data_IF_771927475619
#
_entry.id   IF_771927475619
#
_cell.length_a   1.000
_cell.length_b   1.000
_cell.length_c   1.000
_cell.angle_alpha   90.00
_cell.angle_beta   90.00
_cell.angle_gamma   90.00
#
_symmetry.space_group_name_H-M   'P 1'
#
loop_
_entity.id
_entity.type
_entity.pdbx_description
1 polymer ?
#
# COMPACT_ATOMS: atom_id res chain seq x y z
N UNK A 1 39.55 -16.69 6.87
CA UNK A 1 38.18 -16.22 6.48
C UNK A 1 37.46 -15.73 6.99
N UNK A 2 37.09 -14.08 6.82
CA UNK A 2 36.01 -13.42 7.87
C UNK A 2 34.87 -13.45 7.50
N UNK A 3 33.50 -14.06 7.99
CA UNK A 3 32.36 -13.62 7.95
C UNK A 3 32.00 -12.47 7.77
N UNK A 4 31.15 -12.21 6.46
CA UNK A 4 30.19 -10.90 6.41
C UNK A 4 29.06 -11.24 6.53
N UNK A 5 29.45 -11.38 8.22
CA UNK A 5 27.52 -11.23 8.80
C UNK A 5 27.31 -9.43 8.63
N UNK A 6 26.66 -8.97 7.74
CA UNK A 6 26.23 -7.81 7.77
C UNK A 6 24.65 -8.28 8.21
N UNK A 7 24.75 -8.23 9.53
CA UNK A 7 23.49 -8.17 10.50
C UNK A 7 23.22 -6.04 10.33
N UNK A 8 23.04 -5.66 8.94
CA UNK A 8 21.62 -4.21 8.97
C UNK A 8 20.86 -4.46 9.58
N UNK A 9 21.49 -3.50 10.99
CA UNK A 9 20.18 -3.15 11.90
C UNK A 9 19.59 -2.95 11.47
N UNK A 10 18.22 -3.41 11.04
CA UNK A 10 17.52 -2.32 10.98
C UNK A 10 16.58 -1.73 11.93
N UNK A 11 17.00 -0.39 11.45
CA UNK A 11 16.40 1.23 12.25
C UNK A 11 15.16 0.69 12.07
N UNK A 12 14.32 0.76 12.97
CA UNK A 12 12.74 0.72 12.58
C UNK A 12 12.03 2.33 12.05
N UNK A 13 12.85 3.06 11.72
CA UNK A 13 12.79 4.55 11.70
C UNK A 13 13.32 5.32 10.57
N UNK A 14 13.97 4.61 9.64
CA UNK A 14 14.44 5.48 8.65
C UNK A 14 13.20 6.14 7.39
N UNK A 15 12.91 7.23 7.87
CA UNK A 15 12.25 7.86 6.63
C UNK A 15 13.31 7.85 5.47
N UNK A 16 12.55 7.90 4.12
CA UNK A 16 13.69 7.80 3.36
C UNK A 16 13.05 8.88 2.18
N UNK A 17 14.45 9.23 1.51
CA UNK A 17 13.95 10.18 0.26
C UNK A 17 12.68 9.96 -0.52
N UNK A 18 11.72 10.43 -0.50
CA UNK A 18 10.85 10.62 -1.39
C UNK A 18 9.22 9.79 -0.83
N UNK A 19 10.16 9.41 0.69
CA UNK A 19 8.05 8.91 1.75
C UNK A 19 7.50 10.16 1.53
N UNK A 20 5.74 9.27 1.84
CA UNK A 20 4.68 10.50 1.58
C UNK A 20 5.00 11.05 3.22
N UNK A 21 4.98 12.45 3.28
CA UNK A 21 5.01 13.01 4.52
C UNK A 21 3.78 12.68 5.47
N UNK A 22 3.32 12.84 6.74
CA UNK A 22 2.37 12.96 7.74
C UNK A 22 1.47 13.61 6.79
N UNK A 23 1.38 15.12 6.84
CA UNK A 23 0.91 16.20 6.36
C UNK A 23 0.10 15.82 4.50
N UNK A 24 0.85 15.08 4.12
CA UNK A 24 0.40 14.74 2.22
C UNK A 24 -0.68 13.45 3.04
N UNK A 25 0.19 12.20 3.55
CA UNK A 25 -1.45 11.21 4.11
C UNK A 25 -2.28 11.73 4.71
N UNK A 26 -1.74 12.67 5.99
CA UNK A 26 -3.17 13.27 6.30
C UNK A 26 -4.48 13.77 5.51
N UNK A 27 -3.91 15.11 4.31
CA UNK A 27 -4.61 15.68 3.15
C UNK A 27 -5.20 14.50 2.43
N UNK A 28 -4.98 12.69 2.19
CA UNK A 28 -4.69 12.27 1.34
C UNK A 28 -6.34 11.56 1.88
N UNK A 29 -5.84 11.26 3.09
CA UNK A 29 -7.55 10.68 4.00
C UNK A 29 -8.11 11.61 4.13
N UNK A 30 -8.10 12.46 4.68
CA UNK A 30 -9.43 13.75 4.81
C UNK A 30 -10.27 13.71 3.27
N UNK A 31 -9.75 13.37 1.95
CA UNK A 31 -10.16 13.58 0.95
C UNK A 31 -10.76 12.38 0.70
N UNK A 32 -10.30 11.23 0.93
CA UNK A 32 -10.66 10.23 0.69
C UNK A 32 -12.26 9.42 1.16
N UNK A 33 -11.53 9.62 3.32
CA UNK A 33 -12.64 9.28 3.87
C UNK A 33 -14.02 9.54 3.32
N UNK A 34 -14.59 10.89 2.92
CA UNK A 34 -16.05 10.75 2.85
C UNK A 34 -16.51 10.06 1.81
N UNK A 35 -15.60 9.28 0.66
CA UNK A 35 -16.12 8.42 0.05
C UNK A 35 -15.66 7.32 0.08
N UNK A 36 -15.21 6.70 1.52
CA UNK A 36 -15.46 5.53 1.57
C UNK A 36 -16.93 5.48 2.88
N UNK A 37 -16.49 6.84 3.38
CA UNK A 37 -17.90 6.48 4.21
C UNK A 37 -19.20 6.45 3.53
N UNK A 38 -19.36 7.04 2.35
CA UNK A 38 -20.40 7.19 1.38
C UNK A 38 -21.06 5.36 0.68
N UNK A 39 -19.01 5.06 0.45
CA UNK A 39 -19.11 3.71 -0.39
C UNK A 39 -19.95 2.72 0.68
N UNK A 40 -19.22 2.75 2.14
CA UNK A 40 -19.81 1.67 3.40
C UNK A 40 -21.08 1.86 3.00
N UNK A 41 -21.63 3.01 3.46
CA UNK A 41 -23.32 3.51 3.33
C UNK A 41 -23.90 2.40 2.85
N UNK A 42 -23.38 2.25 1.24
CA UNK A 42 -23.99 1.35 0.21
C UNK A 42 -24.26 -0.38 0.30
N UNK A 43 -22.77 -0.39 1.09
CA UNK A 43 -22.76 -2.33 1.59
C UNK A 43 -23.61 -2.52 2.67
N UNK A 44 -24.72 -3.93 2.27
CA UNK A 44 -25.72 -4.00 3.09
C UNK A 44 -25.10 -4.35 4.46
N UNK A 45 -24.06 -4.76 4.83
CA UNK A 45 -23.49 -5.65 5.92
C UNK A 45 -22.08 -5.82 6.16
N UNK A 46 -21.20 -4.85 5.58
CA UNK A 46 -19.91 -5.14 5.20
C UNK A 46 -19.37 -3.28 5.43
N UNK A 47 -18.62 -3.36 5.47
CA UNK A 47 -17.28 -2.20 5.53
C UNK A 47 -15.96 -2.35 4.88
N UNK A 48 -15.36 -1.67 3.91
CA UNK A 48 -14.38 -1.96 3.95
C UNK A 48 -13.13 -2.04 4.58
N UNK A 49 -12.23 -2.87 4.66
CA UNK A 49 -11.07 -3.42 5.91
C UNK A 49 -10.08 -2.01 6.02
N UNK A 50 -9.11 -1.90 6.91
CA UNK A 50 -8.49 -1.11 6.71
C UNK A 50 -7.37 -0.73 5.78
N UNK A 51 -7.25 -2.26 5.10
CA UNK A 51 -6.27 -2.99 4.38
C UNK A 51 -6.68 -2.16 2.95
N UNK A 52 -8.07 -2.47 2.88
CA UNK A 52 -8.41 -2.09 1.42
C UNK A 52 -8.81 -0.90 1.31
N UNK A 53 -9.11 0.42 2.41
CA UNK A 53 -8.86 1.69 2.26
C UNK A 53 -7.35 2.13 1.92
N UNK A 54 -6.16 1.70 2.88
CA UNK A 54 -5.05 1.54 2.70
C UNK A 54 -4.46 1.73 1.49
N UNK A 55 -4.87 0.32 0.77
CA UNK A 55 -4.88 -0.02 -0.64
C UNK A 55 -4.78 1.30 -1.51
N UNK A 56 -6.38 1.63 -1.30
CA UNK A 56 -7.11 2.83 -2.29
C UNK A 56 -6.20 4.40 -1.59
N UNK A 57 -5.78 4.16 -0.86
CA UNK A 57 -4.92 5.51 -0.18
C UNK A 57 -3.83 5.45 -1.32
N UNK A 58 -3.11 4.37 -1.19
CA UNK A 58 -2.02 4.42 -2.26
C UNK A 58 -1.82 4.35 -3.83
N UNK A 59 -3.22 4.26 -3.86
CA UNK A 59 -3.25 4.26 -5.50
C UNK A 59 -3.77 5.73 -5.62
N UNK A 60 -4.70 6.49 -4.93
CA UNK A 60 -4.93 7.74 -5.11
C UNK A 60 -3.18 8.59 -5.09
N UNK A 61 -2.49 7.83 -4.18
CA UNK A 61 -1.11 8.67 -3.67
C UNK A 61 -0.09 9.34 -5.26
N UNK A 62 -0.19 7.59 -5.71
CA UNK A 62 0.24 7.21 -6.73
C UNK A 62 0.12 7.66 -8.41
N UNK A 63 -1.50 8.06 -8.46
CA UNK A 63 -1.69 8.82 -9.60
C UNK A 63 -1.46 10.06 -9.26
N UNK A 64 -1.57 10.73 -7.81
CA UNK A 64 -1.14 12.18 -8.30
C UNK A 64 -0.16 12.48 -8.05
N UNK A 65 0.99 12.00 -7.92
CA UNK A 65 2.19 11.35 -7.79
C UNK A 65 2.89 11.53 -9.18
N UNK A 66 1.98 10.84 -10.68
CA UNK A 66 2.20 10.70 -11.71
C UNK A 66 3.36 9.58 -11.59
N UNK A 67 3.03 8.86 -11.01
CA UNK A 67 4.67 7.93 -11.30
C UNK A 67 4.37 7.06 -12.37
N UNK A 68 5.52 6.80 -12.83
CA UNK A 68 5.57 5.79 -14.19
C UNK A 68 5.42 4.54 -14.13
N UNK A 69 5.92 4.10 -12.52
CA UNK A 69 5.82 2.39 -12.10
C UNK A 69 5.46 2.75 -10.67
N UNK A 70 4.38 1.96 -10.37
CA UNK A 70 4.36 1.36 -8.79
C UNK A 70 4.55 -0.25 -8.86
N UNK A 71 4.88 -0.34 -7.40
CA UNK A 71 5.28 -1.71 -7.25
C UNK A 71 4.62 -1.73 -5.68
N UNK A 72 3.67 -2.87 -5.99
CA UNK A 72 2.55 -3.28 -4.70
C UNK A 72 3.04 -4.52 -4.61
N UNK A 73 3.42 -4.91 -3.23
CA UNK A 73 3.47 -5.63 -2.45
C UNK A 73 2.30 -6.48 -2.02
N UNK A 74 1.96 -7.68 -2.38
CA UNK A 74 0.76 -8.39 -1.61
C UNK A 74 0.63 -8.20 0.00
N UNK A 75 -0.15 -7.46 0.31
CA UNK A 75 -0.65 -7.92 1.81
C UNK A 75 -0.57 -9.21 2.63
N UNK A 76 -1.87 -10.24 2.04
CA UNK A 76 -1.86 -11.58 1.92
C UNK A 76 -2.04 -12.02 1.39
N UNK A 77 -1.17 -13.73 0.51
CA UNK A 77 -1.43 -14.31 -0.40
C UNK A 77 -1.49 -13.89 -2.09
N UNK A 78 -2.68 -13.19 -2.33
CA UNK A 78 -2.73 -12.85 -3.89
C UNK A 78 -4.10 -12.61 -4.60
N UNK A 79 -5.05 -13.79 -3.96
CA UNK A 79 -5.82 -13.99 -5.48
C UNK A 79 -7.19 -13.31 -4.90
N UNK A 80 -7.30 -13.07 -3.67
CA UNK A 80 -8.37 -11.98 -3.02
C UNK A 80 -7.59 -10.90 -2.23
N UNK A 81 -6.10 -10.87 -2.66
CA UNK A 81 -5.67 -9.52 -1.81
C UNK A 81 -6.40 -7.96 -2.58
N UNK A 82 -6.30 -6.89 -1.68
CA UNK A 82 -6.42 -5.55 -1.95
C UNK A 82 -6.02 -5.21 -3.38
N UNK A 83 -4.53 -5.16 -3.28
CA UNK A 83 -3.60 -5.13 -4.14
C UNK A 83 -3.82 -5.61 -5.66
N UNK A 84 -4.57 -6.48 -5.57
CA UNK A 84 -5.00 -7.32 -6.77
C UNK A 84 -6.40 -7.11 -7.82
N UNK A 85 -6.39 -5.76 -7.24
CA UNK A 85 -7.73 -5.31 -8.04
C UNK A 85 -6.92 -4.40 -9.84
N UNK A 86 -5.55 -4.12 -10.20
CA UNK A 86 -4.94 -3.60 -11.38
C UNK A 86 -4.52 -4.99 -12.10
N UNK A 87 -4.55 -4.76 -13.35
CA UNK A 87 -3.68 -5.40 -14.11
C UNK A 87 -2.60 -5.27 -14.33
N UNK A 88 -1.46 -5.98 -14.15
CA UNK A 88 0.14 -5.81 -13.48
C UNK A 88 0.86 -6.13 -15.12
N UNK A 89 1.58 -5.29 -15.45
CA UNK A 89 2.80 -5.58 -16.10
C UNK A 89 3.28 -6.69 -15.94
N UNK A 90 3.42 -7.06 -14.87
CA UNK A 90 4.64 -7.91 -14.66
C UNK A 90 4.11 -8.70 -12.40
N UNK A 91 4.18 -9.79 -12.95
CA UNK A 91 3.88 -10.65 -11.47
C UNK A 91 4.90 -11.63 -10.90
N UNK A 92 5.75 -11.34 -9.54
CA UNK A 92 6.80 -11.60 -9.09
C UNK A 92 6.17 -12.61 -7.50
N UNK A 93 6.27 -14.12 -7.86
CA UNK A 93 6.26 -14.70 -6.50
C UNK A 93 7.68 -15.55 -5.89
N UNK A 94 7.66 -14.61 -4.95
CA UNK A 94 9.14 -15.17 -4.15
C UNK A 94 8.60 -16.60 -3.58
N UNK A 95 9.82 -16.79 -2.89
CA UNK A 95 9.88 -18.65 -2.25
C UNK A 95 8.64 -18.42 -1.63
N UNK A 96 7.99 -19.49 -2.07
CA UNK A 96 6.88 -20.32 -1.02
C UNK A 96 6.97 -21.51 0.43
N UNK A 97 7.12 -21.21 1.59
CA UNK A 97 7.24 -21.79 2.85
C UNK A 97 6.49 -22.34 3.37
#
# INVERSE_FOLDING_TARGET
KPNHGLLASRTRGADFEGMISKRELAGLVNRLQPRIEEYNRNLKNSSLTFFEAYTALAFLYFKEKKVDFAVLETGLGGRLDATNTVDSLACAITPIS
#
